data_IF_515825079070
#
_entry.id   IF_515825079070
#
_cell.length_a   1.000
_cell.length_b   1.000
_cell.length_c   1.000
_cell.angle_alpha   90.00
_cell.angle_beta   90.00
_cell.angle_gamma   90.00
#
_symmetry.space_group_name_H-M   'P 1'
#
loop_
_entity.id
_entity.type
_entity.pdbx_description
1 polymer ?
#
# COMPACT_ATOMS: atom_id res chain seq x y z
N UNK A 1 -3.48 1.66 -9.99
CA UNK A 1 -3.76 1.17 -8.25
C UNK A 1 -2.59 0.54 -7.66
N UNK A 2 -2.50 1.05 -6.62
CA UNK A 2 -1.70 0.93 -5.37
C UNK A 2 -1.84 0.83 -4.05
N UNK A 3 -1.77 -0.46 -3.59
CA UNK A 3 -2.59 -0.35 -1.98
C UNK A 3 -1.52 -0.05 -0.85
N UNK A 4 -2.16 0.14 -0.43
CA UNK A 4 -1.94 0.89 1.36
C UNK A 4 -1.65 -0.53 1.82
N UNK A 5 -0.29 -0.71 2.80
CA UNK A 5 0.11 -1.30 3.63
C UNK A 5 -0.95 -2.28 4.70
N UNK A 6 -1.66 -1.63 5.01
CA UNK A 6 -3.08 -2.41 5.56
C UNK A 6 -4.35 -3.22 4.85
N UNK A 7 -4.45 -2.73 3.57
CA UNK A 7 -4.72 -3.65 2.24
C UNK A 7 -4.15 -4.75 2.34
N UNK A 8 -3.01 -4.79 1.96
CA UNK A 8 -1.88 -5.91 1.97
C UNK A 8 -1.18 -6.80 3.32
N UNK A 9 -1.87 -6.18 4.17
CA UNK A 9 -1.42 -7.32 5.54
C UNK A 9 -2.72 -7.98 5.54
N UNK A 10 -3.74 -7.53 5.60
CA UNK A 10 -5.14 -8.14 5.22
C UNK A 10 -5.30 -9.17 4.31
N UNK A 11 -4.99 -8.78 2.71
CA UNK A 11 -5.24 -9.65 2.19
C UNK A 11 -4.44 -11.27 2.05
N UNK A 12 -2.83 -10.82 2.68
CA UNK A 12 -2.19 -11.70 3.12
C UNK A 12 -2.40 -12.49 4.40
N UNK A 13 -2.88 -12.18 5.50
CA UNK A 13 -3.77 -13.50 6.95
C UNK A 13 -5.50 -13.52 7.00
N UNK A 14 -5.37 -14.69 6.71
CA UNK A 14 -6.54 -14.82 6.98
C UNK A 14 -7.47 -14.90 8.48
N UNK A 15 -7.02 -14.88 9.31
CA UNK A 15 -7.27 -14.03 10.23
C UNK A 15 -7.53 -13.19 10.57
N UNK A 16 -6.66 -12.02 9.76
CA UNK A 16 -7.69 -10.63 9.99
C UNK A 16 -8.82 -10.57 9.94
N UNK A 17 -9.45 -9.16 10.57
CA UNK A 17 -10.61 -8.68 10.15
C UNK A 17 -11.54 -8.80 8.73
N UNK A 18 -10.51 -8.16 8.31
CA UNK A 18 -10.53 -7.50 7.07
C UNK A 18 -10.02 -8.23 5.60
N UNK A 19 -9.90 -9.09 5.88
CA UNK A 19 -9.11 -10.42 5.05
C UNK A 19 -9.99 -10.58 3.76
N UNK A 20 -11.39 -10.71 4.15
CA UNK A 20 -12.41 -10.90 2.74
C UNK A 20 -12.37 -9.74 1.74
N UNK A 21 -12.71 -9.07 2.33
CA UNK A 21 -12.47 -7.35 1.85
C UNK A 21 -11.14 -6.81 0.69
N UNK A 22 -10.21 -7.16 1.44
CA UNK A 22 -9.12 -6.64 1.14
C UNK A 22 -8.33 -7.86 0.31
N UNK A 23 -8.53 -9.20 0.49
CA UNK A 23 -8.68 -10.81 -0.67
C UNK A 23 -9.29 -10.20 -1.88
N UNK A 24 -10.49 -10.06 -1.48
CA UNK A 24 -11.59 -9.19 -3.14
C UNK A 24 -11.04 -8.27 -3.89
N UNK A 25 -10.81 -7.03 -3.02
CA UNK A 25 -10.28 -6.05 -3.76
C UNK A 25 -8.74 -7.01 -5.03
N UNK A 26 -8.24 -7.48 -3.94
CA UNK A 26 -6.62 -7.50 -4.44
C UNK A 26 -6.77 -8.21 -5.92
N UNK A 27 -7.58 -9.27 -5.49
CA UNK A 27 -7.74 -10.58 -6.81
C UNK A 27 -8.50 -9.48 -7.92
N UNK A 28 -9.09 -8.91 -7.82
CA UNK A 28 -10.18 -7.77 -8.94
C UNK A 28 -9.18 -7.12 -9.52
N UNK A 29 -8.03 -6.35 -8.81
CA UNK A 29 -7.06 -5.38 -9.19
C UNK A 29 -5.61 -6.03 -9.79
N UNK A 30 -5.11 -7.40 -9.30
CA UNK A 30 -4.72 -8.37 -10.23
C UNK A 30 -5.24 -8.82 -11.29
N UNK A 31 -6.71 -9.14 -11.77
CA UNK A 31 -7.61 -8.97 -12.87
C UNK A 31 -7.24 -8.24 -13.77
N UNK A 32 -7.56 -6.66 -13.29
CA UNK A 32 -8.05 -5.50 -13.79
C UNK A 32 -6.24 -5.38 -14.61
N UNK A 33 -5.28 -5.45 -14.10
CA UNK A 33 -3.62 -4.87 -14.34
C UNK A 33 -3.00 -6.56 -15.47
N UNK A 34 -3.90 -7.35 -15.91
CA UNK A 34 -3.55 -8.00 -16.75
C UNK A 34 -4.50 -7.86 -17.59
N UNK A 35 -5.15 -7.04 -17.32
CA UNK A 35 -5.92 -6.13 -19.09
C UNK A 35 -5.58 -4.78 -19.42
N UNK A 36 -4.73 -4.70 -18.70
CA UNK A 36 -4.21 -3.78 -19.16
C UNK A 36 -4.28 -2.41 -17.27
N UNK A 37 -5.09 -2.36 -16.56
CA UNK A 37 -5.15 -1.68 -15.91
C UNK A 37 -3.83 -1.29 -14.96
N UNK A 38 -2.83 -0.61 -14.42
CA UNK A 38 -1.59 -0.55 -13.99
C UNK A 38 -2.33 -1.30 -12.79
N UNK A 39 -0.82 -1.74 -12.07
CA UNK A 39 -1.34 -2.03 -10.57
C UNK A 39 0.53 -1.80 -10.30
N UNK A 40 0.51 -1.11 -9.18
CA UNK A 40 2.11 -0.55 -8.64
C UNK A 40 1.90 -0.88 -7.06
N UNK A 41 3.38 -1.73 -6.78
CA UNK A 41 3.46 -1.57 -5.46
C UNK A 41 4.94 -0.94 -5.09
N UNK A 42 4.35 -0.26 -3.87
CA UNK A 42 5.28 1.09 -3.54
C UNK A 42 6.30 0.15 -2.63
N UNK A 43 8.18 0.41 -2.94
CA UNK A 43 9.10 0.07 -1.72
C UNK A 43 8.90 -0.20 -0.29
N UNK A 44 8.45 1.05 0.39
CA UNK A 44 8.21 1.18 1.58
C UNK A 44 6.68 1.07 1.90
N UNK A 45 5.76 0.36 1.25
CA UNK A 45 4.94 -0.41 1.68
C UNK A 45 4.89 -2.02 1.72
N UNK A 46 5.87 -2.49 1.03
CA UNK A 46 6.26 -3.56 0.42
C UNK A 46 7.20 -4.43 2.06
N UNK A 47 7.72 -3.13 2.70
CA UNK A 47 8.86 -3.26 3.72
C UNK A 47 8.18 -3.11 5.10
N UNK A 48 7.20 -2.26 5.15
CA UNK A 48 6.39 -1.60 6.01
C UNK A 48 5.25 -3.44 5.96
N UNK A 49 4.86 -4.41 4.98
CA UNK A 49 4.02 -5.09 4.94
C UNK A 49 4.71 -6.32 5.71
N UNK A 50 5.96 -6.74 5.12
CA UNK A 50 6.50 -7.71 5.62
C UNK A 50 7.12 -7.44 7.02
N UNK A 51 7.48 -5.92 7.60
CA UNK A 51 7.56 -5.44 8.96
C UNK A 51 6.17 -6.01 10.09
N UNK A 52 5.01 -5.97 9.73
CA UNK A 52 4.07 -6.35 10.40
C UNK A 52 3.66 -7.22 10.48
N UNK A 53 3.63 -7.96 9.34
CA UNK A 53 3.21 -9.44 9.08
C UNK A 53 4.10 -10.72 9.72
N UNK A 54 5.27 -10.08 9.87
CA UNK A 54 6.48 -10.99 10.60
C UNK A 54 6.72 -10.77 11.99
N UNK A 55 6.05 -9.51 12.64
CA UNK A 55 6.01 -9.68 13.90
C UNK A 55 5.14 -10.23 14.98
N UNK A 56 5.83 -10.20 16.20
CA UNK A 56 5.06 -11.65 17.48
C UNK A 56 4.48 -10.39 18.28
N UNK A 57 4.86 -9.36 17.55
CA UNK A 57 4.59 -8.04 18.60
C UNK A 57 3.02 -7.86 18.18
N UNK A 58 3.11 -8.06 16.95
CA UNK A 58 0.90 -8.04 16.32
C UNK A 58 0.43 -8.88 16.01
N UNK A 59 0.72 -9.88 15.60
CA UNK A 59 0.59 -11.59 15.68
C UNK A 59 0.84 -12.58 16.18
N UNK A 60 0.00 -13.39 17.17
CA UNK A 60 0.23 -14.03 17.72
C UNK A 60 1.42 -15.10 17.66
N UNK A 61 0.65 -15.64 15.64
CA UNK A 61 1.21 -16.45 15.17
C UNK A 61 1.74 -15.83 14.28
N UNK A 62 3.14 -14.91 14.05
CA UNK A 62 3.10 -14.38 12.81
C UNK A 62 3.62 -15.22 11.57
N UNK A 63 3.74 -14.60 10.67
CA UNK A 63 4.11 -15.02 9.11
C UNK A 63 5.66 -15.07 8.98
N UNK A 64 6.14 -16.63 9.07
CA UNK A 64 7.49 -16.37 8.66
C UNK A 64 8.16 -15.75 7.14
N UNK A 65 9.17 -14.94 7.22
CA UNK A 65 9.58 -13.99 6.13
C UNK A 65 9.68 -14.69 5.06
N UNK A 66 10.27 -16.60 5.26
CA UNK A 66 10.23 -16.73 3.67
C UNK A 66 8.50 -16.51 3.25
N UNK A 67 7.30 -16.94 3.60
CA UNK A 67 5.94 -16.79 2.95
C UNK A 67 5.53 -15.51 2.85
N UNK A 68 6.25 -14.52 3.85
CA UNK A 68 5.78 -13.32 3.28
C UNK A 68 6.17 -12.50 2.09
N UNK A 69 7.69 -13.03 2.07
CA UNK A 69 8.41 -12.68 0.49
C UNK A 69 7.83 -13.61 -0.85
N UNK A 70 7.48 -14.51 -0.41
CA UNK A 70 6.33 -15.81 -1.40
C UNK A 70 5.24 -15.09 -2.14
N UNK A 71 4.50 -14.38 -0.90
CA UNK A 71 3.42 -13.83 -1.24
C UNK A 71 3.62 -12.21 -1.91
N UNK A 72 4.61 -11.25 -1.77
CA UNK A 72 4.78 -10.36 -2.35
C UNK A 72 5.39 -11.02 -3.96
N UNK A 73 6.49 -11.64 -3.67
CA UNK A 73 7.26 -12.45 -5.50
C UNK A 73 6.03 -12.57 -5.77
N UNK A 74 4.76 -13.24 -5.33
CA UNK A 74 3.79 -14.01 -6.32
C UNK A 74 2.79 -12.78 -6.92
N UNK A 75 2.67 -11.73 -5.97
CA UNK A 75 2.04 -10.46 -6.82
C UNK A 75 3.08 -9.63 -8.07
N UNK A 76 4.03 -9.85 -7.69
CA UNK A 76 5.15 -9.00 -8.50
C UNK A 76 5.55 -9.62 -9.98
N UNK A 77 5.28 -11.36 -10.08
CA UNK A 77 5.41 -12.23 -11.02
C UNK A 77 4.20 -12.03 -11.94
N UNK A 78 2.44 -11.02 -11.80
CA UNK A 78 1.61 -11.05 -12.26
C UNK A 78 1.61 -9.76 -13.16
N UNK A 79 0.85 -10.62 -14.75
CA UNK A 79 1.00 -9.48 -15.84
C UNK A 79 0.41 -7.93 -15.73
N UNK A 80 0.82 -7.32 -15.37
CA UNK A 80 0.37 -5.52 -15.62
C UNK A 80 0.94 -5.32 -13.81
N UNK A 81 1.81 -5.98 -13.12
CA UNK A 81 2.45 -5.97 -11.52
C UNK A 81 3.65 -4.77 -11.89
N UNK A 82 4.01 -3.81 -11.35
CA UNK A 82 5.35 -2.94 -11.40
C UNK A 82 5.46 -2.76 -9.90
N UNK A 83 6.88 -3.13 -9.45
CA UNK A 83 7.36 -1.76 -8.78
C UNK A 83 7.98 -1.07 -8.81
N UNK A 84 7.80 0.39 -8.06
CA UNK A 84 7.60 2.02 -8.09
C UNK A 84 9.17 1.60 -7.88
N UNK A 85 9.68 2.97 -8.70
CA UNK A 85 10.91 3.37 -8.61
C UNK A 85 11.05 4.93 -7.55
N UNK A 86 11.77 5.21 -6.22
CA UNK A 86 11.26 5.78 -5.74
C UNK A 86 11.98 7.39 -5.76
N UNK A 87 11.95 8.68 -5.07
CA UNK A 87 13.14 9.68 -5.30
C UNK A 87 12.79 10.38 -5.58
N UNK A 88 12.10 10.66 -6.87
CA UNK A 88 11.66 11.63 -7.36
C UNK A 88 10.29 12.81 -6.80
N UNK A 89 9.54 11.97 -6.08
CA UNK A 89 8.65 12.07 -4.58
C UNK A 89 9.27 13.37 -3.71
N UNK A 90 10.53 13.63 -3.60
CA UNK A 90 10.99 14.31 -2.55
C UNK A 90 10.81 15.45 -2.71
N UNK A 91 10.69 16.76 -3.82
CA UNK A 91 10.36 18.01 -3.74
C UNK A 91 8.57 18.12 -3.35
N UNK A 92 7.85 17.46 -3.37
CA UNK A 92 6.23 17.23 -3.12
C UNK A 92 6.55 16.84 -1.35
N UNK A 93 7.12 16.10 -1.08
CA UNK A 93 7.00 15.21 0.73
C UNK A 93 7.54 16.72 1.38
N UNK A 94 8.70 17.13 0.73
CA UNK A 94 9.52 18.77 1.45
C UNK A 94 8.86 19.72 1.41
N UNK A 95 8.03 19.88 0.65
CA UNK A 95 6.81 21.04 0.60
C UNK A 95 5.60 21.01 1.49
N UNK A 96 4.71 19.72 1.48
CA UNK A 96 4.07 19.41 2.19
C UNK A 96 4.42 19.23 3.97
N UNK A 97 5.68 18.99 4.08
CA UNK A 97 6.01 18.95 5.44
C UNK A 97 6.06 20.64 6.12
N UNK A 98 6.59 21.49 5.07
CA UNK A 98 6.74 22.62 5.42
C UNK A 98 5.62 23.31 5.60
N UNK A 99 4.50 23.10 4.39
CA UNK A 99 3.19 23.86 4.73
C UNK A 99 2.62 23.41 5.60
N UNK A 100 2.59 22.28 6.21
CA UNK A 100 1.41 21.47 6.95
C UNK A 100 2.09 20.62 8.49
N UNK A 101 3.09 21.67 8.56
CA UNK A 101 4.07 21.42 9.69
C UNK A 101 4.07 19.97 10.15
N UNK A 102 4.62 18.96 9.25
CA UNK A 102 4.03 17.25 9.92
C UNK A 102 5.30 17.03 10.32
N UNK A 103 5.13 16.27 11.67
CA UNK A 103 6.02 15.32 12.34
C UNK A 103 5.18 14.13 12.76
N UNK A 104 6.59 13.61 12.99
CA UNK A 104 6.75 11.97 13.64
C UNK A 104 5.43 11.18 12.46
N UNK A 105 5.13 10.64 13.41
CA UNK A 105 3.78 9.32 12.34
C UNK A 105 3.35 9.73 10.96
N UNK A 106 3.02 11.63 10.99
CA UNK A 106 2.30 11.73 9.64
C UNK A 106 3.26 11.56 9.01
N UNK A 107 4.56 11.39 9.21
CA UNK A 107 5.58 11.31 7.43
C UNK A 107 5.58 10.13 6.46
N UNK A 108 4.95 8.85 6.95
CA UNK A 108 5.27 8.17 6.63
C UNK A 108 3.72 7.85 5.38
N UNK A 109 2.70 8.40 6.08
CA UNK A 109 1.83 8.61 5.54
C UNK A 109 1.99 9.94 4.15
N UNK A 110 2.35 10.69 4.34
CA UNK A 110 2.66 12.05 3.80
C UNK A 110 4.04 11.70 2.59
N UNK A 111 4.60 10.73 2.82
CA UNK A 111 5.22 10.03 1.80
C UNK A 111 4.81 9.37 1.17
N UNK A 112 4.07 8.06 1.46
CA UNK A 112 3.34 7.56 0.43
C UNK A 112 2.12 8.30 -0.19
N UNK A 113 1.44 8.97 0.41
CA UNK A 113 0.43 10.19 -0.70
C UNK A 113 1.62 11.16 -1.54
N UNK A 114 2.45 11.62 -1.70
CA UNK A 114 4.01 12.37 -2.35
C UNK A 114 3.68 11.27 -3.53
N UNK A 115 4.05 10.04 -3.32
CA UNK A 115 4.80 9.15 -4.05
C UNK A 115 3.35 8.39 -5.25
N UNK A 116 2.06 8.45 -4.68
CA UNK A 116 0.94 8.13 -5.18
C UNK A 116 0.83 9.57 -6.23
N UNK A 117 1.02 10.44 -5.51
CA UNK A 117 0.80 11.40 -6.73
C UNK A 117 1.90 12.10 -7.67
N UNK A 118 3.52 11.50 -7.12
CA UNK A 118 4.12 11.37 -8.28
C UNK A 118 4.13 10.54 -9.41
N UNK A 119 3.79 9.13 -8.79
CA UNK A 119 3.33 8.44 -10.33
C UNK A 119 2.12 8.46 -10.49
N UNK A 120 1.76 9.22 -10.37
CA UNK A 120 0.13 9.76 -10.92
C UNK A 120 -1.05 8.17 -10.64
N UNK A 121 -0.40 7.92 -9.81
CA UNK A 121 -1.31 6.57 -8.82
C UNK A 121 -2.71 6.79 -8.30
N UNK A 122 -3.37 5.51 -8.00
CA UNK A 122 -4.41 5.63 -7.56
C UNK A 122 -4.44 4.67 -5.96
N UNK A 123 -4.13 5.19 -4.47
CA UNK A 123 -4.25 4.57 -3.41
C UNK A 123 -5.66 4.04 -3.31
N UNK A 124 -5.08 2.92 -2.25
CA UNK A 124 -6.60 1.97 -2.09
C UNK A 124 -5.93 1.61 -0.40
N UNK A 125 -6.48 2.43 0.49
CA UNK A 125 -6.59 1.93 1.83
C UNK A 125 -7.92 1.88 2.73
N UNK A 126 -7.62 1.58 3.94
CA UNK A 126 -8.71 1.07 5.20
C UNK A 126 -8.58 2.24 5.75
N UNK A 127 -7.75 3.44 5.58
CA UNK A 127 -7.55 4.53 6.44
C UNK A 127 -7.84 5.76 5.62
N UNK A 128 -9.73 6.29 6.16
CA UNK A 128 -9.87 7.24 5.25
C UNK A 128 -8.93 8.80 5.67
N UNK A 129 -7.85 8.40 6.53
CA UNK A 129 -7.67 9.96 6.87
C UNK A 129 -6.78 10.10 5.57
N UNK A 130 -6.18 9.23 4.37
CA UNK A 130 -5.60 9.78 3.60
C UNK A 130 -6.44 10.63 2.66
N UNK A 131 -7.87 11.02 2.73
CA UNK A 131 -8.98 12.33 2.50
C UNK A 131 -8.35 13.08 2.76
N UNK A 132 -7.12 13.29 3.62
CA UNK A 132 -6.47 14.86 4.34
C UNK A 132 -5.40 15.26 3.24
N UNK A 133 -4.98 14.06 2.77
CA UNK A 133 -3.54 14.36 2.11
C UNK A 133 -3.85 14.01 0.22
N UNK A 134 -5.00 13.33 0.06
CA UNK A 134 -5.28 13.00 -1.25
C UNK A 134 -6.31 13.52 -1.63
N UNK A 135 -6.87 13.65 -3.35
CA UNK A 135 -8.35 14.11 -3.67
C UNK A 135 -9.09 12.49 -3.78
N UNK A 136 -10.37 12.80 -4.27
CA UNK A 136 -11.38 11.66 -4.42
C UNK A 136 -10.59 10.80 -5.98
N UNK A 137 -9.88 11.42 -6.85
CA UNK A 137 -9.20 10.83 -7.88
C UNK A 137 -7.69 10.13 -7.62
N UNK A 138 -7.62 10.12 -6.30
CA UNK A 138 -6.28 9.79 -6.27
C UNK A 138 -6.68 9.01 -5.11
N UNK A 139 -7.88 8.59 -4.33
CA UNK A 139 -7.68 7.67 -3.50
C UNK A 139 -8.96 7.12 -2.73
N UNK A 140 -9.03 5.89 -2.45
CA UNK A 140 -10.46 5.11 -2.26
C UNK A 140 -10.08 5.03 -1.02
N UNK A 141 -10.85 5.05 0.05
CA UNK A 141 -11.13 4.07 0.77
C UNK A 141 -12.24 2.96 0.94
N UNK A 142 -11.16 1.62 0.95
CA UNK A 142 -11.95 0.37 1.14
C UNK A 142 -12.83 0.21 2.53
N UNK A 143 -14.00 -0.18 1.62
CA UNK A 143 -14.79 -0.97 3.38
C UNK A 143 -14.90 -1.82 3.41
N UNK A 144 -15.06 -2.41 4.45
CA UNK A 144 -15.56 -3.49 5.12
C UNK A 144 -16.37 -4.19 5.12
#
# INVERSE_FOLDING_TARGET
MTPDVNVLVAASRSDHPHHDSARTWLEDALAAAGRGSPFTLMPMVLASTLRLVTSPKIFVQPTPVADAIAFVDAILAMSGVRLASLGSEWPALRQQCLDRRLAGNDLPDAWLAAAVVQQAEHLVSFDRDFRKLLSRSQFTHLKT
#
